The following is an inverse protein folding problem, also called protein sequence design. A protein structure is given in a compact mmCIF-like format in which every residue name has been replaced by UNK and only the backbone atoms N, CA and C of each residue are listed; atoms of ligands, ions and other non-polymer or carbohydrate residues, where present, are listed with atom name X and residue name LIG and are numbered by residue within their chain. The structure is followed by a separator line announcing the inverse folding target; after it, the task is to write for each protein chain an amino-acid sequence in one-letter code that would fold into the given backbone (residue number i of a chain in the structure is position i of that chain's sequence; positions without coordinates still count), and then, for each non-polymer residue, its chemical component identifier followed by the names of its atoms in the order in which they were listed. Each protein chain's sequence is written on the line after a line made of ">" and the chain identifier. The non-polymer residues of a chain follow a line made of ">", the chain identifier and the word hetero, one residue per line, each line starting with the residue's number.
data_IF_274505597523
#
_entry.id   IF_274505597523
#
_cell.length_a   1.000
_cell.length_b   1.000
_cell.length_c   1.000
_cell.angle_alpha   90.00
_cell.angle_beta   90.00
_cell.angle_gamma   90.00
#
_symmetry.space_group_name_H-M   'P 1'
#
loop_
_entity.id
_entity.type
_entity.pdbx_description
1 polymer ?
#
# COMPACT_ATOMS: atom_id res chain seq x y z
N UNK A 1 -1.97 9.32 -10.03
CA UNK A 1 -1.27 10.15 -9.18
C UNK A 1 -1.88 11.76 -9.50
N UNK A 2 -2.53 11.70 -10.58
CA UNK A 2 -3.42 13.15 -10.65
C UNK A 2 -4.35 13.63 -9.47
N UNK A 3 -5.03 12.51 -9.44
CA UNK A 3 -6.27 12.55 -8.58
C UNK A 3 -5.62 12.55 -6.83
N UNK A 4 -5.20 12.43 -6.20
CA UNK A 4 -4.40 12.19 -5.35
C UNK A 4 -3.85 13.74 -4.67
N UNK A 5 -2.90 13.90 -5.82
CA UNK A 5 -2.12 15.80 -6.31
C UNK A 5 -3.64 16.32 -5.93
N UNK A 6 -4.34 16.39 -6.58
CA UNK A 6 -5.89 17.41 -6.81
C UNK A 6 -6.27 17.76 -5.46
N UNK A 7 -6.65 16.37 -4.73
CA UNK A 7 -7.03 16.26 -3.13
C UNK A 7 -6.41 16.99 -2.43
N UNK A 8 -5.06 16.77 -2.10
CA UNK A 8 -4.34 17.35 -1.52
C UNK A 8 -3.62 18.94 -1.81
N UNK A 9 -3.97 19.45 -3.19
CA UNK A 9 -4.02 20.64 -2.96
C UNK A 9 -5.30 21.21 -2.52
N UNK A 10 -6.78 20.77 -2.94
CA UNK A 10 -7.79 21.52 -2.17
C UNK A 10 -7.72 21.32 -0.64
N UNK A 11 -6.94 19.83 -0.25
CA UNK A 11 -6.98 20.01 1.48
C UNK A 11 -6.17 21.29 2.13
N UNK A 12 -4.95 21.59 1.18
CA UNK A 12 -3.80 22.28 1.84
C UNK A 12 -4.22 23.95 1.68
N UNK A 13 -5.33 24.01 0.32
CA UNK A 13 -5.63 25.27 -0.22
C UNK A 13 -6.81 26.21 1.06
N UNK A 14 -7.93 24.94 1.17
CA UNK A 14 -8.83 25.16 2.25
C UNK A 14 -7.96 25.60 4.10
N UNK A 15 -7.00 24.84 4.54
CA UNK A 15 -6.33 24.59 5.64
C UNK A 15 -5.66 26.47 5.22
N UNK A 16 -4.75 26.98 4.15
CA UNK A 16 -3.98 27.63 4.26
C UNK A 16 -4.37 28.93 4.24
N UNK A 17 -5.51 28.85 3.13
CA UNK A 17 -6.49 30.10 2.82
C UNK A 17 -7.03 30.51 3.90
N UNK A 18 -8.06 29.51 4.57
CA UNK A 18 -8.76 29.82 5.63
C UNK A 18 -7.66 30.62 6.80
N UNK A 19 -7.02 30.44 7.25
CA UNK A 19 -6.12 30.94 8.02
C UNK A 19 -5.71 31.74 7.71
N UNK A 20 -5.41 32.40 6.20
CA UNK A 20 -4.95 33.79 5.99
C UNK A 20 -5.73 34.90 6.10
N UNK A 21 -7.13 34.39 5.50
CA UNK A 21 -8.01 35.31 5.68
C UNK A 21 -9.24 35.33 6.56
N UNK A 22 -8.79 34.51 7.78
CA UNK A 22 -9.94 34.38 9.00
C UNK A 22 -11.06 34.06 8.23
N UNK A 23 -11.26 33.07 7.36
CA UNK A 23 -12.45 32.11 7.15
C UNK A 23 -12.93 31.54 8.30
N UNK A 24 -13.96 31.39 8.73
CA UNK A 24 -14.54 30.49 10.00
C UNK A 24 -14.87 28.86 8.82
N UNK A 25 -15.67 29.37 7.58
CA UNK A 25 -16.18 28.93 6.64
C UNK A 25 -15.11 27.48 5.77
N UNK A 26 -14.39 28.44 5.53
CA UNK A 26 -12.99 27.62 4.74
C UNK A 26 -12.67 26.76 6.02
N UNK A 27 -11.91 27.01 7.07
CA UNK A 27 -11.52 26.14 8.11
C UNK A 27 -12.21 25.03 8.76
N UNK A 28 -13.61 25.16 8.66
CA UNK A 28 -14.40 23.91 9.32
C UNK A 28 -14.47 23.03 7.87
N UNK A 29 -14.88 23.31 6.84
CA UNK A 29 -14.16 22.96 5.76
C UNK A 29 -13.19 21.61 5.71
N UNK A 30 -12.46 22.23 6.18
CA UNK A 30 -10.60 21.68 6.17
C UNK A 30 -10.97 20.51 7.00
N UNK A 31 -11.18 21.13 8.50
CA UNK A 31 -11.48 20.26 9.28
C UNK A 31 -12.59 18.93 9.36
N UNK A 32 -13.72 19.03 8.69
CA UNK A 32 -14.39 18.43 8.36
C UNK A 32 -13.91 17.28 7.24
N UNK A 33 -12.68 17.43 6.34
CA UNK A 33 -12.53 16.61 5.08
C UNK A 33 -11.53 16.25 5.78
N UNK A 34 -10.55 16.42 6.92
CA UNK A 34 -10.29 15.64 7.48
C UNK A 34 -10.09 15.15 8.36
N UNK A 35 -11.39 15.18 9.34
CA UNK A 35 -12.23 14.17 10.20
C UNK A 35 -12.73 13.02 9.21
N UNK A 36 -12.86 13.11 8.42
CA UNK A 36 -13.68 12.45 7.01
C UNK A 36 -12.62 11.48 7.14
N UNK A 37 -11.32 11.82 6.24
CA UNK A 37 -10.36 11.00 6.08
C UNK A 37 -9.68 10.16 6.96
N UNK A 38 -9.63 10.55 8.11
CA UNK A 38 -9.65 10.03 9.64
C UNK A 38 -10.29 8.85 10.10
N UNK A 39 -11.32 9.15 10.00
CA UNK A 39 -12.35 8.10 10.15
C UNK A 39 -12.10 7.14 8.91
N UNK A 40 -12.35 7.15 7.49
CA UNK A 40 -11.97 6.27 6.82
C UNK A 40 -10.50 5.41 7.14
N UNK A 41 -9.44 5.92 7.30
CA UNK A 41 -8.26 5.35 7.62
C UNK A 41 -8.00 4.42 9.19
N UNK A 42 -9.34 4.65 9.95
CA UNK A 42 -9.64 4.04 10.97
C UNK A 42 -10.30 2.44 10.90
N UNK A 43 -10.98 3.08 9.66
CA UNK A 43 -12.20 1.96 8.97
C UNK A 43 -11.04 1.01 8.54
N UNK A 44 -10.29 1.23 7.64
CA UNK A 44 -9.26 0.75 6.35
C UNK A 44 -8.24 0.09 7.32
N UNK A 45 -8.00 0.62 8.59
CA UNK A 45 -7.03 -0.31 9.75
C UNK A 45 -7.57 -1.36 9.83
N UNK A 46 -8.79 -1.03 10.61
CA UNK A 46 -9.69 -2.29 11.55
C UNK A 46 -10.21 -3.25 10.51
N UNK A 47 -10.67 -3.13 8.97
CA UNK A 47 -10.73 -4.24 8.15
C UNK A 47 -9.84 -4.94 7.59
N UNK A 48 -8.15 -4.42 7.86
CA UNK A 48 -6.77 -4.54 7.42
C UNK A 48 -6.51 -5.35 8.32
N UNK A 49 -6.70 -5.58 9.51
CA UNK A 49 -6.85 -6.01 11.28
C UNK A 49 -7.47 -7.81 10.64
N UNK A 50 -8.91 -7.38 10.77
CA UNK A 50 -9.63 -8.00 10.71
C UNK A 50 -9.61 -9.48 9.84
N UNK A 51 -9.38 -8.64 8.25
CA UNK A 51 -9.14 -9.63 7.30
C UNK A 51 -7.78 -9.94 6.60
N UNK A 52 -6.74 -9.83 8.00
CA UNK A 52 -5.69 -10.52 7.66
C UNK A 52 -5.35 -11.87 7.46
N UNK A 53 -5.67 -12.84 8.52
CA UNK A 53 -5.48 -13.78 7.94
C UNK A 53 -6.41 -14.35 6.97
N UNK A 54 -7.28 -14.09 6.00
CA UNK A 54 -7.89 -13.94 5.04
C UNK A 54 -6.95 -13.83 3.94
N UNK A 55 -6.46 -12.40 3.76
CA UNK A 55 -5.95 -12.21 3.19
C UNK A 55 -4.75 -13.29 2.63
N UNK A 56 -3.73 -13.63 3.58
CA UNK A 56 -2.92 -14.16 3.77
C UNK A 56 -2.83 -15.63 3.07
N UNK A 57 -4.07 -16.33 3.60
CA UNK A 57 -4.83 -17.45 3.03
C UNK A 57 -5.32 -17.78 1.54
N UNK A 58 -5.81 -16.39 1.35
CA UNK A 58 -5.98 -16.49 -0.17
C UNK A 58 -5.41 -16.15 -1.00
N UNK A 59 -4.17 -15.34 -0.63
CA UNK A 59 -2.97 -14.48 -1.65
C UNK A 59 -2.45 -16.20 -1.82
N UNK A 60 -1.85 -16.90 -0.65
CA UNK A 60 -1.22 -18.23 -0.84
C UNK A 60 -1.54 -19.11 -2.16
N UNK A 61 -3.52 -19.17 -2.18
CA UNK A 61 -4.10 -19.95 -2.44
C UNK A 61 -4.29 -19.19 -4.48
N UNK A 62 -4.02 -18.08 -4.68
CA UNK A 62 -3.76 -17.56 -5.95
C UNK A 62 -2.55 -17.73 -6.20
N UNK A 63 -1.25 -17.59 -5.19
CA UNK A 63 -0.37 -17.67 -6.14
C UNK A 63 0.33 -19.23 -6.42
N UNK A 64 -0.70 -19.76 -5.69
CA UNK A 64 -0.20 -21.62 -6.10
C UNK A 64 -0.49 -21.90 -7.16
N UNK A 65 -2.13 -21.72 -7.40
CA UNK A 65 -2.76 -21.45 -8.95
C UNK A 65 -2.28 -20.89 -9.94
N UNK A 66 -1.46 -20.05 -10.04
CA UNK A 66 -0.63 -19.02 -11.17
C UNK A 66 0.55 -20.18 -11.54
N UNK A 67 1.52 -20.39 -10.24
CA UNK A 67 2.37 -21.63 -10.18
C UNK A 67 1.86 -22.79 -11.27
N UNK A 68 1.02 -23.65 -11.05
CA UNK A 68 0.63 -24.56 -10.70
C UNK A 68 -0.08 -24.69 -12.55
N UNK A 69 -0.55 -23.43 -13.00
CA UNK A 69 -0.74 -23.09 -14.38
C UNK A 69 0.03 -22.55 -15.13
N UNK A 70 1.38 -22.92 -14.70
CA UNK A 70 2.43 -22.30 -15.65
C UNK A 70 2.62 -22.56 -16.56
N UNK A 71 2.88 -23.91 -17.54
CA UNK A 71 2.81 -23.90 -18.30
C UNK A 71 1.63 -24.44 -19.40
N UNK A 72 0.29 -23.85 -18.94
CA UNK A 72 -0.86 -24.06 -19.72
C UNK A 72 -1.73 -22.45 -20.08
N UNK A 73 -0.81 -21.66 -19.21
CA UNK A 73 -1.64 -20.21 -20.00
C UNK A 73 -0.02 -19.15 -19.94
N UNK A 74 -0.05 -18.56 -21.12
CA UNK A 74 1.19 -17.48 -21.52
C UNK A 74 0.92 -16.35 -20.28
N UNK A 75 -0.19 -15.82 -19.88
CA UNK A 75 -0.49 -14.80 -18.83
C UNK A 75 0.60 -15.44 -17.71
N UNK A 76 0.17 -16.75 -17.08
CA UNK A 76 0.36 -17.18 -15.90
C UNK A 76 2.07 -17.56 -16.15
N UNK A 77 2.76 -17.85 -17.29
CA UNK A 77 3.81 -17.67 -17.51
C UNK A 77 4.88 -17.05 -17.40
N UNK A 78 4.63 -15.47 -18.02
CA UNK A 78 5.14 -14.44 -17.79
C UNK A 78 4.66 -13.72 -16.54
N UNK A 79 3.83 -13.79 -15.77
CA UNK A 79 3.63 -13.67 -13.95
C UNK A 79 4.46 -13.95 -13.39
N UNK A 80 4.90 -15.24 -13.24
CA UNK A 80 5.33 -16.27 -12.54
C UNK A 80 6.95 -15.67 -13.10
N UNK A 81 7.24 -15.94 -14.46
CA UNK A 81 8.63 -15.50 -14.80
C UNK A 81 9.14 -14.22 -14.34
N UNK A 82 7.97 -12.97 -14.08
CA UNK A 82 8.37 -11.73 -13.60
C UNK A 82 8.52 -12.09 -12.09
N UNK A 83 7.71 -12.94 -11.51
CA UNK A 83 7.98 -12.83 -10.38
C UNK A 83 9.09 -13.35 -9.87
N UNK A 84 9.73 -14.41 -10.24
CA UNK A 84 11.00 -15.40 -10.38
C UNK A 84 12.20 -13.66 -10.40
N UNK A 85 12.03 -13.19 -11.04
CA UNK A 85 13.47 -12.65 -12.05
C UNK A 85 13.14 -11.39 -11.05
N UNK A 86 11.89 -10.52 -10.72
CA UNK A 86 12.09 -9.21 -9.48
C UNK A 86 12.08 -9.54 -8.30
N UNK A 87 11.83 -11.08 -7.84
CA UNK A 87 11.67 -11.21 -6.15
C UNK A 87 13.15 -12.13 -5.98
N UNK A 88 13.76 -12.64 -6.83
CA UNK A 88 14.78 -13.43 -6.76
C UNK A 88 14.57 -14.77 -6.24
N UNK A 89 13.36 -15.49 -6.63
CA UNK A 89 12.98 -16.46 -5.82
C UNK A 89 13.20 -17.79 -7.10
N UNK A 90 12.51 -18.86 -7.40
CA UNK A 90 12.35 -20.33 -7.88
C UNK A 90 11.38 -20.99 -7.22
N UNK A 91 10.54 -21.07 -7.79
CA UNK A 91 9.54 -22.08 -7.87
C UNK A 91 8.78 -21.72 -6.69
N UNK A 92 7.13 -22.76 -6.07
CA UNK A 92 6.71 -21.81 -5.30
C UNK A 92 6.96 -21.95 -4.20
N UNK A 93 7.58 -22.75 -3.56
CA UNK A 93 8.54 -23.34 -2.42
C UNK A 93 10.61 -23.44 -2.30
N UNK A 94 10.61 -23.19 -3.49
CA UNK A 94 12.29 -23.28 -3.76
C UNK A 94 12.27 -24.07 -5.76
N UNK A 95 13.45 -24.40 -5.50
CA UNK A 95 13.88 -25.09 -6.93
C UNK A 95 13.05 -26.43 -7.44
N UNK A 96 13.21 -27.02 -6.33
CA UNK A 96 12.53 -28.37 -6.30
C UNK A 96 11.26 -28.61 -6.85
N UNK A 97 10.37 -27.27 -6.60
CA UNK A 97 9.41 -27.27 -6.81
C UNK A 97 8.87 -27.95 -8.49
N UNK A 98 9.98 -27.08 -9.18
CA UNK A 98 10.29 -28.00 -11.14
C UNK A 98 10.60 -29.39 -11.25
N UNK A 99 9.68 -30.48 -11.63
CA UNK A 99 10.14 -31.40 -11.79
C UNK A 99 11.23 -31.63 -12.42
N UNK A 100 11.58 -30.65 -12.97
CA UNK A 100 12.52 -31.01 -14.70
C UNK A 100 13.93 -30.31 -13.78
N UNK A 101 14.89 -30.70 -14.72
CA UNK A 101 16.07 -30.89 -14.49
C UNK A 101 16.80 -29.80 -15.04
N UNK A 102 16.11 -28.51 -16.00
CA UNK A 102 16.17 -27.48 -16.40
C UNK A 102 14.75 -26.72 -15.91
N UNK A 103 15.31 -25.76 -15.19
CA UNK A 103 14.52 -25.00 -14.95
C UNK A 103 14.47 -23.79 -15.55
N UNK A 104 13.27 -22.95 -15.32
CA UNK A 104 13.05 -21.84 -16.13
C UNK A 104 13.92 -20.86 -16.37
N UNK A 105 14.39 -19.82 -17.61
CA UNK A 105 15.66 -19.11 -17.12
C UNK A 105 15.09 -17.95 -16.12
N UNK A 106 13.90 -17.35 -15.90
CA UNK A 106 13.52 -16.09 -14.74
C UNK A 106 14.23 -17.03 -13.22
N UNK A 107 14.11 -17.89 -13.01
CA UNK A 107 14.81 -18.79 -11.65
C UNK A 107 16.66 -18.27 -11.48
N UNK A 108 16.96 -17.81 -12.46
CA UNK A 108 18.67 -17.49 -12.04
C UNK A 108 19.07 -16.20 -12.84
N UNK A 109 17.79 -15.04 -12.92
CA UNK A 109 18.48 -13.92 -13.43
C UNK A 109 18.98 -13.96 -15.11
N UNK A 110 18.21 -14.61 -16.09
CA UNK A 110 19.58 -15.02 -16.84
C UNK A 110 18.52 -14.54 -18.04
N UNK A 111 19.10 -13.86 -18.91
CA UNK A 111 18.50 -13.29 -20.30
C UNK A 111 17.64 -14.19 -20.90
N UNK A 112 16.80 -14.38 -22.08
CA UNK A 112 15.98 -15.17 -22.42
C UNK A 112 16.53 -15.59 -23.64
N UNK A 113 17.51 -15.28 -23.37
CA UNK A 113 18.34 -15.87 -24.81
C UNK A 113 19.15 -17.37 -24.39
N UNK A 114 19.22 -17.19 -22.44
CA UNK A 114 19.85 -18.64 -22.12
C UNK A 114 18.46 -19.57 -21.60
N UNK A 115 18.47 -20.67 -22.61
CA UNK A 115 16.51 -21.27 -22.56
C UNK A 115 16.70 -21.82 -20.98
N UNK A 116 17.60 -21.99 -20.37
CA UNK A 116 17.52 -22.57 -18.88
C UNK A 116 18.73 -22.25 -18.49
N UNK A 117 18.26 -22.71 -16.71
CA UNK A 117 19.29 -22.62 -16.08
C UNK A 117 19.55 -24.42 -14.59
N UNK A 118 20.12 -24.76 -14.25
CA UNK A 118 20.68 -25.98 -13.12
C UNK A 118 20.43 -25.43 -11.97
N UNK A 119 19.88 -26.16 -11.08
CA UNK A 119 19.31 -25.61 -9.77
C UNK A 119 20.46 -25.58 -8.81
N UNK A 120 21.80 -25.80 -9.22
CA UNK A 120 23.03 -24.82 -8.32
C UNK A 120 23.19 -23.04 -9.27
N UNK A 121 22.45 -22.93 -10.04
CA UNK A 121 22.54 -21.42 -10.20
C UNK A 121 21.27 -20.89 -10.31
N UNK A 122 20.14 -21.42 -8.95
CA UNK A 122 18.80 -20.87 -8.79
C UNK A 122 18.67 -20.53 -7.81
N UNK A 123 18.19 -19.18 -7.94
CA UNK A 123 17.53 -18.61 -6.59
C UNK A 123 17.41 -20.30 -5.42
N UNK A 124 17.56 -20.27 -4.32
CA UNK A 124 17.25 -20.85 -3.58
C UNK A 124 16.16 -20.75 -2.55
N UNK A 125 15.36 -19.91 -2.75
CA UNK A 125 14.47 -19.12 -1.96
C UNK A 125 13.29 -19.12 -2.57
N UNK A 126 11.90 -20.05 -2.27
CA UNK A 126 11.13 -20.24 -2.86
C UNK A 126 10.08 -18.77 -2.51
N UNK A 127 9.38 -18.67 -3.99
CA UNK A 127 8.37 -17.34 -4.39
C UNK A 127 7.48 -17.17 -3.16
N UNK A 128 6.86 -18.26 -2.84
CA UNK A 128 5.55 -17.95 -1.84
C UNK A 128 6.32 -16.96 -0.61
N UNK A 129 6.96 -17.94 0.28
CA UNK A 129 7.77 -17.40 1.38
C UNK A 129 7.98 -16.06 1.26
N UNK A 130 8.96 -16.09 0.06
CA UNK A 130 9.79 -14.45 -0.15
C UNK A 130 8.71 -13.42 -0.24
N UNK A 131 7.44 -13.63 -0.85
CA UNK A 131 6.68 -12.60 -1.48
C UNK A 131 5.63 -12.21 0.20
N UNK A 132 5.61 -13.81 0.91
CA UNK A 132 4.61 -13.22 2.21
C UNK A 132 5.65 -12.29 3.22
N UNK A 133 6.92 -12.33 2.99
CA UNK A 133 7.82 -11.66 3.84
C UNK A 133 7.79 -10.32 3.43
N UNK A 134 8.06 -9.82 1.98
CA UNK A 134 7.93 -8.74 1.68
C UNK A 134 6.76 -8.18 2.03
N UNK A 135 5.92 -8.52 1.61
CA UNK A 135 4.19 -8.34 1.91
C UNK A 135 4.36 -7.70 3.56
N UNK A 136 4.68 -8.65 4.60
CA UNK A 136 4.83 -8.50 6.01
C UNK A 136 5.24 -7.29 6.14
N UNK A 137 6.75 -7.10 5.75
CA UNK A 137 7.74 -6.07 6.27
C UNK A 137 7.10 -4.69 5.38
N UNK A 138 6.93 -4.74 4.27
CA UNK A 138 5.90 -3.74 3.89
C UNK A 138 5.12 -2.89 4.72
N UNK A 139 3.94 -4.19 5.10
CA UNK A 139 2.79 -3.98 5.60
C UNK A 139 3.12 -3.03 7.21
N UNK A 140 4.25 -3.40 7.97
CA UNK A 140 4.98 -3.12 9.19
C UNK A 140 4.91 -1.39 8.72
N UNK A 141 6.20 -1.12 7.86
CA UNK A 141 6.41 0.52 7.59
C UNK A 141 4.93 1.12 6.82
N UNK A 142 4.29 0.26 6.09
CA UNK A 142 3.20 1.26 5.57
C UNK A 142 2.42 1.56 7.33
N UNK A 143 2.21 0.65 8.03
CA UNK A 143 0.99 0.41 8.95
C UNK A 143 1.95 1.91 10.20
N UNK A 144 3.45 1.87 10.06
CA UNK A 144 4.03 3.04 10.82
C UNK A 144 3.46 4.26 10.19
N UNK A 145 3.93 4.49 9.12
CA UNK A 145 3.48 5.73 8.21
C UNK A 145 2.17 6.35 8.42
N UNK A 146 1.04 5.18 8.10
CA UNK A 146 -0.08 5.56 8.58
C UNK A 146 -0.74 6.30 10.21
N UNK A 147 0.03 5.49 11.02
CA UNK A 147 -0.35 5.83 12.13
C UNK A 147 -0.05 7.15 12.20
N UNK A 148 1.29 7.02 11.88
CA UNK A 148 2.08 9.02 11.79
C UNK A 148 0.89 10.16 11.19
N UNK A 149 0.69 9.57 10.13
CA UNK A 149 -0.45 10.16 9.43
C UNK A 149 -1.59 10.82 10.04
N UNK A 150 -2.26 9.70 11.19
CA UNK A 150 -3.37 9.77 11.74
C UNK A 150 -3.11 10.27 13.11
N UNK A 151 -2.06 10.43 13.38
CA UNK A 151 -1.56 11.83 14.47
C UNK A 151 -1.63 12.96 14.19
N UNK A 152 -0.79 13.52 12.93
CA UNK A 152 -1.00 14.42 12.60
C UNK A 152 -2.01 15.30 12.11
N UNK A 153 -2.87 14.45 11.27
CA UNK A 153 -4.27 14.70 11.11
C UNK A 153 -5.16 14.89 12.11
N UNK A 154 -4.99 14.23 13.27
CA UNK A 154 -5.84 14.96 14.79
C UNK A 154 -5.55 16.16 15.25
N UNK A 155 -3.90 16.53 15.29
CA UNK A 155 -3.28 17.43 15.47
C UNK A 155 -4.02 18.61 14.45
N UNK A 156 -4.17 18.49 13.09
CA UNK A 156 -4.73 19.32 12.23
C UNK A 156 -6.18 19.59 12.59
N UNK A 157 -6.83 18.50 12.92
CA UNK A 157 -8.28 18.50 13.26
C UNK A 157 -8.66 19.98 14.23
N UNK A 158 -7.74 19.34 15.52
CA UNK A 158 -7.86 20.14 16.42
C UNK A 158 -7.74 21.99 16.81
N UNK A 159 -6.44 21.84 15.79
CA UNK A 159 -5.83 23.12 15.08
C UNK A 159 -7.31 24.10 14.14
N UNK A 160 -7.49 23.30 13.38
CA UNK A 160 -8.55 23.96 12.56
C UNK A 160 -9.94 24.31 13.37
N UNK A 161 -10.58 23.12 14.35
CA UNK A 161 -11.84 23.78 14.38
C UNK A 161 -11.53 24.93 16.07
N UNK A 162 -10.29 24.44 16.55
CA UNK A 162 -9.68 25.58 17.70
C UNK A 162 -9.75 26.59 17.32
N UNK A 163 -8.93 27.11 16.17
CA UNK A 163 -9.13 28.31 15.40
C UNK A 163 -10.48 29.31 14.60
N UNK A 164 -10.93 28.15 13.81
CA UNK A 164 -12.31 28.85 13.76
C UNK A 164 -13.27 29.14 14.57
N UNK A 165 -13.48 28.85 16.06
CA UNK A 165 -14.01 28.65 17.08
C UNK A 165 -13.38 29.89 17.58
N UNK A 166 -12.26 30.76 17.56
CA UNK A 166 -11.50 31.01 17.59
C UNK A 166 -11.77 32.65 16.75
N UNK A 167 -12.13 32.62 15.92
CA UNK A 167 -12.11 33.69 15.03
C UNK A 167 -13.98 33.99 14.83
N UNK A 168 -14.48 33.08 15.28
CA UNK A 168 -16.49 32.95 15.00
C UNK A 168 -16.34 33.81 16.67
N UNK A 169 -15.89 33.29 17.33
CA UNK A 169 -15.85 34.18 18.86
C UNK A 169 -15.36 36.03 18.76
N UNK A 170 -14.26 36.35 18.18
CA UNK A 170 -14.00 37.59 17.92
C UNK A 170 -15.17 37.98 17.07
N UNK A 171 -15.61 37.52 16.03
CA UNK A 171 -16.92 38.28 14.65
C UNK A 171 -18.41 38.38 15.62
N UNK A 172 -18.19 37.67 16.97
CA UNK A 172 -19.56 37.66 17.63
C UNK A 172 -19.38 39.11 18.45
N UNK A 173 -17.93 39.10 19.40
CA UNK A 173 -17.28 40.03 20.05
C UNK A 173 -18.01 41.76 19.70
N UNK A 174 -17.41 41.44 18.19
CA UNK A 174 -17.42 42.98 17.38
C UNK A 174 -19.18 43.39 17.45
N UNK A 175 -19.88 42.65 16.87
CA UNK A 175 -21.42 42.85 16.73
C UNK A 175 -22.20 43.17 18.00
N UNK A 176 -21.30 42.92 19.38
CA UNK A 176 -22.28 43.04 21.02
C UNK A 176 -21.42 44.09 21.74
#
# INVERSE_FOLDING_TARGET
>A
MIVIGGLVFLIAFFGCCGAIREDTCMLTTYGVILSAILLIQVAIGVMAFVYKGKFESGFKKVIAEKFDGYDQKQDNKELVDSIQKNVMCCGLNGPDYWSHSKLPASCCGKSEKEASCTRDQAYQDGCEPKIIDIIQSSFKLLGAIALGIAAVELLCVVFAFCLASSIRREELRAYA
#
